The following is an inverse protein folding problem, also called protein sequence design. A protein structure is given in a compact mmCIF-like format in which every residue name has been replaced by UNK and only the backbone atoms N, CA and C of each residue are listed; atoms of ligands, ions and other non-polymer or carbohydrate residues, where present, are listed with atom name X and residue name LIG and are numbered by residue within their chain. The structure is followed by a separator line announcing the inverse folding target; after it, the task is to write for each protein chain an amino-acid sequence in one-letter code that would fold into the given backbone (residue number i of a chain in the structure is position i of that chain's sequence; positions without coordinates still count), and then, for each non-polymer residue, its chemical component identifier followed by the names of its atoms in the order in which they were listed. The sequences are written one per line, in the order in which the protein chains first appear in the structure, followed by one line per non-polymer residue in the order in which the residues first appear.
data_IF_804962246358
#
_entry.id   IF_804962246358
#
_cell.length_a   1.000
_cell.length_b   1.000
_cell.length_c   1.000
_cell.angle_alpha   90.00
_cell.angle_beta   90.00
_cell.angle_gamma   90.00
#
_symmetry.space_group_name_H-M   'P 1'
#
loop_
_entity.id
_entity.type
_entity.pdbx_description
1 polymer ?
#
# COMPACT_ATOMS: atom_id res chain seq x y z
N UNK A 1 2.89 -24.63 -6.15
CA UNK A 1 2.94 -23.26 -5.48
C UNK A 1 3.20 -23.32 -4.43
N UNK A 2 4.17 -22.11 -3.81
CA UNK A 2 3.85 -21.72 -2.96
C UNK A 2 2.93 -21.09 -2.45
N UNK A 3 2.08 -21.17 -1.11
CA UNK A 3 1.10 -20.43 -1.16
C UNK A 3 1.55 -18.59 -0.51
N UNK A 4 1.37 -17.58 -0.90
CA UNK A 4 1.59 -16.31 -0.87
C UNK A 4 0.83 -15.95 0.58
N UNK A 5 1.74 -14.61 1.36
CA UNK A 5 0.57 -14.60 2.60
C UNK A 5 -0.21 -13.37 2.13
N UNK A 6 0.09 -12.71 0.74
CA UNK A 6 -0.52 -12.05 0.21
C UNK A 6 -1.43 -12.21 -1.30
N UNK A 7 -2.34 -12.02 -1.22
CA UNK A 7 -3.12 -12.19 -3.06
C UNK A 7 -3.06 -10.90 -3.51
N UNK A 8 -2.26 -10.62 -4.52
CA UNK A 8 -2.83 -9.11 -5.10
C UNK A 8 -4.09 -9.36 -5.61
N UNK A 9 -4.40 -9.99 -6.05
CA UNK A 9 -5.90 -9.92 -6.59
C UNK A 9 -7.08 -10.08 -5.86
N UNK A 10 -6.77 -10.43 -4.84
CA UNK A 10 -8.13 -10.76 -3.40
C UNK A 10 -7.35 -9.58 -1.98
N UNK A 11 -6.86 -8.13 -2.41
CA UNK A 11 -6.33 -7.49 -1.34
C UNK A 11 -7.30 -6.90 -0.27
N UNK A 12 -8.67 -6.61 -0.52
CA UNK A 12 -9.57 -6.33 0.47
C UNK A 12 -9.82 -6.96 1.37
N UNK A 13 -9.55 -7.00 2.54
CA UNK A 13 -10.05 -7.63 3.54
C UNK A 13 -10.34 -6.72 4.74
N UNK A 14 -11.28 -6.34 5.52
CA UNK A 14 -11.88 -5.74 6.40
C UNK A 14 -11.32 -6.25 7.87
N UNK A 15 -11.44 -7.71 7.58
CA UNK A 15 -11.12 -8.00 8.68
C UNK A 15 -9.88 -9.02 9.06
N UNK A 16 -8.85 -8.59 8.48
CA UNK A 16 -7.05 -9.19 8.75
C UNK A 16 -7.00 -9.29 10.19
N UNK A 17 -6.48 -10.77 10.68
CA UNK A 17 -5.72 -10.31 12.28
C UNK A 17 -4.28 -9.82 11.51
N UNK A 18 -3.95 -9.22 13.08
CA UNK A 18 -3.06 -8.03 13.25
C UNK A 18 -1.67 -8.98 12.56
N UNK A 19 -1.48 -10.03 12.48
CA UNK A 19 -0.25 -10.75 11.72
C UNK A 19 -0.57 -10.48 9.50
N UNK A 20 -1.76 -10.13 9.67
CA UNK A 20 -2.41 -10.32 8.07
C UNK A 20 -2.22 -8.85 8.05
N UNK A 21 -2.72 -8.13 8.80
CA UNK A 21 -2.26 -6.73 8.80
C UNK A 21 -1.43 -5.95 8.90
N UNK A 22 -0.31 -6.38 9.70
CA UNK A 22 1.26 -6.19 9.51
C UNK A 22 1.53 -6.57 7.93
N UNK A 23 1.72 -7.50 7.69
CA UNK A 23 1.66 -8.11 6.60
C UNK A 23 1.58 -7.57 5.17
N UNK A 24 0.49 -7.16 5.16
CA UNK A 24 -0.29 -6.41 4.34
C UNK A 24 0.15 -4.86 4.35
N UNK A 25 0.37 -4.34 5.18
CA UNK A 25 1.74 -3.03 5.65
C UNK A 25 2.83 -3.68 4.88
N UNK A 26 3.17 -4.15 4.91
CA UNK A 26 4.41 -4.70 4.49
C UNK A 26 4.49 -4.59 3.05
N UNK A 27 3.89 -5.37 2.55
CA UNK A 27 3.36 -5.44 1.34
C UNK A 27 3.15 -4.07 0.01
N UNK A 28 2.78 -3.05 1.11
CA UNK A 28 2.27 -1.24 0.54
C UNK A 28 3.28 -1.29 0.47
N UNK A 29 4.57 -1.16 1.78
CA UNK A 29 5.71 -0.09 1.64
C UNK A 29 6.37 -1.02 0.47
N UNK A 30 6.54 -2.30 0.42
CA UNK A 30 7.52 -3.38 -0.44
C UNK A 30 7.09 -2.84 -2.08
N UNK A 31 5.50 -2.82 -2.53
CA UNK A 31 5.08 -2.87 -3.77
C UNK A 31 5.19 -1.36 -4.57
N UNK A 32 5.81 -0.32 -3.87
CA UNK A 32 5.88 1.16 -4.28
C UNK A 32 6.78 1.13 -5.50
N UNK A 33 5.75 1.00 -7.18
CA UNK A 33 7.21 1.20 -7.93
C UNK A 33 7.11 -0.54 -8.76
N UNK A 34 6.63 -1.33 -8.06
CA UNK A 34 7.02 -3.08 -8.62
C UNK A 34 5.71 -3.69 -9.33
N UNK A 35 6.10 -4.64 -9.52
CA UNK A 35 5.09 -5.91 -9.74
C UNK A 35 4.93 -5.92 -8.80
N UNK A 36 3.27 -6.47 -8.30
CA UNK A 36 2.38 -6.89 -7.11
C UNK A 36 2.80 -8.43 -6.78
N UNK A 37 2.97 -9.09 -7.97
CA UNK A 37 3.09 -10.85 -7.76
C UNK A 37 4.40 -11.21 -7.15
N UNK A 38 5.01 -10.61 -7.90
CA UNK A 38 6.85 -10.12 -7.86
C UNK A 38 6.59 -9.79 -6.05
N UNK A 39 6.07 -8.90 -5.23
CA UNK A 39 6.41 -8.13 -3.91
C UNK A 39 5.63 -9.36 -3.21
N UNK A 40 4.52 -9.97 -3.61
CA UNK A 40 3.81 -10.41 -2.56
C UNK A 40 4.67 -11.99 -2.12
N UNK A 41 5.53 -12.85 -3.47
CA UNK A 41 6.46 -13.58 -3.22
C UNK A 41 7.58 -13.07 -2.17
N UNK A 42 8.14 -12.13 -2.49
CA UNK A 42 8.80 -11.30 -1.54
C UNK A 42 8.64 -10.65 -0.07
N UNK A 43 7.10 -10.58 -0.21
CA UNK A 43 6.97 -10.72 1.49
C UNK A 43 6.84 -11.90 1.94
N UNK A 44 6.43 -12.78 1.48
CA UNK A 44 6.24 -14.29 1.81
C UNK A 44 7.95 -14.75 2.24
N UNK A 45 8.87 -14.38 1.21
CA UNK A 45 10.06 -14.99 1.45
C UNK A 45 10.71 -14.00 2.52
N UNK A 46 10.34 -13.06 2.88
CA UNK A 46 10.98 -11.92 3.94
C UNK A 46 10.41 -12.39 5.24
N UNK A 47 9.20 -12.91 5.29
CA UNK A 47 8.64 -13.01 6.52
C UNK A 47 9.07 -14.73 6.98
N UNK A 48 9.57 -15.78 6.11
CA UNK A 48 9.34 -16.87 6.09
C UNK A 48 10.36 -17.34 7.78
N UNK A 49 11.51 -16.14 7.87
CA UNK A 49 12.27 -16.68 8.88
C UNK A 49 12.16 -15.74 10.40
N UNK A 50 10.81 -15.22 10.31
CA UNK A 50 10.53 -14.71 11.20
C UNK A 50 10.24 -15.22 12.98
N UNK A 51 9.99 -17.27 12.18
CA UNK A 51 9.40 -18.02 13.61
C UNK A 51 8.40 -17.49 14.07
N UNK A 52 7.85 -17.63 15.50
CA UNK A 52 6.90 -17.16 15.87
C UNK A 52 6.11 -16.05 16.00
N UNK A 53 7.22 -14.89 15.54
CA UNK A 53 7.03 -13.40 15.97
C UNK A 53 5.86 -12.87 14.83
N UNK A 54 5.10 -12.29 15.33
CA UNK A 54 4.33 -11.23 14.28
C UNK A 54 5.56 -10.30 13.56
N UNK A 55 4.92 -9.97 11.75
CA UNK A 55 5.93 -9.12 11.40
C UNK A 55 6.34 -8.03 11.84
N UNK A 56 5.83 -7.56 12.96
CA UNK A 56 6.22 -6.15 13.57
C UNK A 56 7.59 -6.29 14.68
N UNK A 57 7.09 -7.23 15.24
CA UNK A 57 8.18 -8.03 16.50
C UNK A 57 9.25 -8.44 15.87
N UNK A 58 8.87 -9.06 14.95
CA UNK A 58 10.25 -9.49 14.34
C UNK A 58 10.96 -8.24 13.35
N UNK A 59 10.83 -7.18 12.79
CA UNK A 59 11.17 -6.03 12.50
C UNK A 59 12.21 -5.23 13.63
N UNK A 60 11.19 -5.39 14.44
CA UNK A 60 12.23 -4.72 15.77
C UNK A 60 12.78 -5.54 16.89
N UNK A 61 13.35 -6.61 16.37
CA UNK A 61 14.53 -7.51 16.73
C UNK A 61 15.39 -7.42 16.07
N UNK A 62 15.43 -6.76 15.11
CA UNK A 62 16.59 -6.06 14.11
C UNK A 62 17.05 -5.03 14.17
N UNK A 63 18.63 -4.81 14.26
CA UNK A 63 19.02 -3.22 14.77
C UNK A 63 18.84 -2.98 13.19
N UNK A 64 18.82 -1.30 13.22
CA UNK A 64 18.48 -0.85 11.77
C UNK A 64 19.81 -1.27 10.37
N UNK A 65 20.91 -1.69 10.93
CA UNK A 65 21.80 -2.34 10.17
C UNK A 65 22.17 -3.98 9.92
N UNK A 66 21.10 -4.57 10.60
CA UNK A 66 20.52 -6.01 10.39
C UNK A 66 19.34 -6.08 9.35
N UNK A 67 18.52 -5.13 9.77
CA UNK A 67 17.79 -4.91 8.74
C UNK A 67 17.65 -4.41 7.45
N UNK A 68 18.56 -3.45 7.08
CA UNK A 68 19.47 -2.86 6.12
C UNK A 68 19.80 -4.37 5.01
N UNK A 69 21.10 -5.16 6.13
CA UNK A 69 21.65 -6.00 5.64
C UNK A 69 20.30 -7.49 4.99
N UNK A 70 19.56 -7.47 5.87
CA UNK A 70 18.49 -8.28 5.47
C UNK A 70 17.86 -8.04 4.33
N UNK A 71 17.23 -6.38 4.13
CA UNK A 71 16.51 -6.11 2.82
C UNK A 71 17.83 -6.21 1.60
N UNK A 72 18.98 -6.00 1.69
CA UNK A 72 19.83 -6.57 0.57
C UNK A 72 19.86 -7.94 0.26
N UNK A 73 20.25 -8.42 0.91
CA UNK A 73 20.12 -10.36 0.82
C UNK A 73 19.02 -10.93 0.20
N UNK A 74 17.67 -10.21 0.66
CA UNK A 74 16.55 -10.33 -0.31
C UNK A 74 16.36 -9.56 -1.25
N UNK A 75 17.13 -8.74 -1.96
CA UNK A 75 17.19 -8.16 -3.24
C UNK A 75 15.93 -7.20 -3.34
N UNK A 76 15.71 -6.71 -1.96
CA UNK A 76 13.96 -5.80 -1.82
C UNK A 76 14.10 -4.42 -2.84
N UNK A 77 15.12 -4.00 -2.89
CA UNK A 77 15.56 -2.64 -3.88
C UNK A 77 15.05 -1.84 -3.32
N UNK A 78 15.36 -0.26 -3.43
CA UNK A 78 15.21 0.93 -2.35
C UNK A 78 15.66 0.42 -0.94
N UNK A 79 16.38 0.04 -0.14
CA UNK A 79 17.02 -0.30 1.11
C UNK A 79 16.84 0.99 1.89
N UNK A 80 17.47 1.76 1.99
CA UNK A 80 17.18 2.74 2.48
C UNK A 80 15.77 3.62 3.05
N UNK A 81 15.24 3.59 1.69
CA UNK A 81 13.35 3.94 2.03
C UNK A 81 12.62 2.98 2.67
N UNK A 82 12.89 1.81 2.60
CA UNK A 82 11.96 0.68 3.01
C UNK A 82 12.66 0.27 4.24
N UNK A 83 13.78 0.42 4.73
CA UNK A 83 14.34 -0.01 5.80
C UNK A 83 13.43 0.94 7.12
N UNK A 84 13.78 2.59 6.67
CA UNK A 84 13.48 3.34 7.66
C UNK A 84 11.73 3.40 7.55
N UNK A 85 10.98 3.16 6.70
CA UNK A 85 9.48 2.79 6.43
C UNK A 85 9.06 1.85 7.55
N UNK A 86 9.75 0.62 7.29
CA UNK A 86 9.48 -0.63 7.89
C UNK A 86 9.99 -0.36 9.85
N UNK A 87 11.35 -0.14 10.19
CA UNK A 87 11.75 0.28 11.36
C UNK A 87 10.84 1.40 12.30
N UNK A 88 10.04 2.57 11.48
CA UNK A 88 9.07 3.74 12.14
C UNK A 88 7.91 2.91 12.23
N UNK A 89 7.25 2.10 11.16
CA UNK A 89 5.82 1.43 11.19
C UNK A 89 5.60 0.72 12.21
N UNK A 90 6.62 -0.19 12.53
CA UNK A 90 6.68 -1.27 14.36
C UNK A 90 6.30 -0.79 14.97
N UNK A 91 6.33 0.62 15.13
CA UNK A 91 6.17 1.11 16.26
C UNK A 91 3.91 1.37 16.04
N UNK A 92 3.86 1.67 15.46
CA UNK A 92 2.14 2.24 15.17
C UNK A 92 1.23 1.16 15.53
N UNK A 93 0.12 1.36 15.48
CA UNK A 93 -1.00 0.12 15.51
C UNK A 93 -2.08 0.23 14.42
N UNK A 94 -1.65 -0.37 13.51
CA UNK A 94 -2.42 -0.21 12.28
C UNK A 94 -3.74 -0.95 12.37
N UNK A 95 -4.12 -0.75 13.29
CA UNK A 95 -6.02 -0.68 13.37
C UNK A 95 -6.52 0.55 13.50
N UNK A 96 -6.04 1.39 14.28
CA UNK A 96 -6.55 2.69 14.68
C UNK A 96 -5.70 4.08 13.75
N UNK A 97 -4.38 3.20 13.21
CA UNK A 97 -3.66 4.79 12.24
C UNK A 97 -4.37 5.42 11.24
N UNK A 98 -4.58 6.83 11.60
CA UNK A 98 -4.79 7.63 10.47
C UNK A 98 -3.99 7.74 9.49
N UNK A 99 -4.52 8.43 8.21
CA UNK A 99 -3.74 8.69 6.87
C UNK A 99 -2.85 9.28 7.60
N UNK A 100 -2.71 10.60 8.22
CA UNK A 100 -1.52 11.39 8.37
C UNK A 100 -0.50 10.82 9.48
N UNK A 101 -0.51 9.53 9.95
CA UNK A 101 0.20 9.14 11.04
C UNK A 101 1.04 8.35 9.47
N UNK A 102 0.20 7.79 9.24
CA UNK A 102 0.78 6.65 8.13
C UNK A 102 2.21 7.80 7.12
N UNK A 103 2.09 8.64 7.01
CA UNK A 103 2.60 9.68 6.20
C UNK A 103 3.38 10.10 6.97
N UNK A 104 3.40 10.56 7.88
CA UNK A 104 4.44 10.64 8.67
C UNK A 104 5.64 9.61 8.54
N UNK A 105 5.34 8.11 8.13
CA UNK A 105 6.51 7.86 8.43
C UNK A 105 7.62 8.07 6.88
N UNK A 106 8.90 8.33 7.29
CA UNK A 106 9.74 8.64 6.02
C UNK A 106 9.48 7.19 5.27
N UNK A 107 9.38 7.61 3.91
CA UNK A 107 9.45 6.71 2.95
C UNK A 107 8.08 5.79 2.76
N UNK A 108 6.93 6.62 3.23
CA UNK A 108 5.88 6.06 3.10
C UNK A 108 4.67 7.09 2.44
N UNK A 109 4.47 7.34 1.20
CA UNK A 109 3.83 8.96 0.31
C UNK A 109 2.70 8.41 0.65
N UNK A 110 1.96 9.56 -0.20
CA UNK A 110 0.17 9.73 -0.47
C UNK A 110 -0.14 8.43 -0.80
N UNK A 111 -0.26 7.65 -1.70
CA UNK A 111 -0.26 6.52 -2.88
C UNK A 111 -0.15 5.31 -1.72
N UNK A 112 0.63 5.34 -0.88
CA UNK A 112 0.94 4.14 0.04
C UNK A 112 -0.06 3.82 1.38
N UNK A 113 -0.31 5.42 2.17
CA UNK A 113 -1.16 5.24 2.69
C UNK A 113 -2.47 5.18 2.60
N UNK A 114 -2.86 5.55 1.29
CA UNK A 114 -4.19 5.66 1.25
C UNK A 114 -4.50 4.21 0.80
N UNK A 115 -3.71 3.54 -0.16
CA UNK A 115 -3.59 2.10 -0.48
C UNK A 115 -3.82 1.26 0.35
N UNK A 116 -3.19 1.49 1.62
CA UNK A 116 -3.48 0.24 2.98
C UNK A 116 -4.58 0.97 4.02
N UNK A 117 -5.04 1.76 3.59
CA UNK A 117 -6.69 2.20 4.57
C UNK A 117 -7.52 1.94 3.54
N UNK A 118 -7.69 2.08 2.38
CA UNK A 118 -8.83 1.80 1.41
C UNK A 118 -9.35 0.11 0.90
N UNK A 119 -8.15 -0.64 1.61
CA UNK A 119 -7.95 -1.95 1.21
C UNK A 119 -8.06 -2.96 2.82
N UNK A 120 -7.82 -1.98 3.75
CA UNK A 120 -8.39 -2.60 5.31
C UNK A 120 -9.42 -1.56 6.08
N UNK A 121 -10.31 -0.91 5.66
CA UNK A 121 -11.13 -0.51 6.12
C UNK A 121 -12.55 -0.58 5.44
N UNK A 122 -13.33 -0.63 6.11
CA UNK A 122 -14.65 -0.99 5.73
C UNK A 122 -15.53 0.52 5.13
N UNK A 123 -15.26 1.57 5.85
CA UNK A 123 -15.53 2.65 5.34
C UNK A 123 -14.69 4.03 4.98
N UNK A 124 -13.86 3.35 4.57
CA UNK A 124 -12.65 4.47 4.21
C UNK A 124 -13.27 5.34 2.93
N UNK A 125 -12.91 6.38 2.72
CA UNK A 125 -13.18 7.34 2.01
C UNK A 125 -12.16 7.74 0.76
N UNK A 126 -10.87 7.59 1.28
CA UNK A 126 -9.42 7.01 0.55
C UNK A 126 -9.77 7.13 -0.81
N UNK A 127 -9.49 7.47 -2.00
CA UNK A 127 -8.43 7.20 -3.39
C UNK A 127 -7.24 7.55 -3.56
N UNK A 128 -7.01 6.10 -4.29
CA UNK A 128 -5.73 5.71 -4.42
C UNK A 128 -5.30 6.52 -6.32
N UNK A 129 -4.94 7.60 -5.84
CA UNK A 129 -4.22 8.35 -7.22
C UNK A 129 -2.60 7.54 -7.55
N UNK A 130 -3.15 6.28 -8.57
CA UNK A 130 -1.43 5.53 -8.88
C UNK A 130 -1.81 6.11 -10.54
N UNK A 131 -1.07 5.29 -11.03
CA UNK A 131 -0.53 5.70 -12.73
C UNK A 131 -1.70 4.68 -13.84
N UNK A 132 -2.52 3.85 -12.73
CA UNK A 132 -3.67 3.05 -13.28
C UNK A 132 -4.88 3.79 -13.23
N UNK A 133 -5.11 4.23 -11.96
CA UNK A 133 -6.36 5.18 -11.83
C UNK A 133 -6.07 6.43 -12.99
N UNK A 134 -4.67 7.20 -12.56
CA UNK A 134 -4.99 7.85 -13.64
C UNK A 134 -4.86 8.41 -15.12
N UNK A 135 -4.18 7.11 -15.44
CA UNK A 135 -4.66 6.74 -17.18
C UNK A 135 -5.88 6.23 -17.23
N UNK A 136 -6.94 5.69 -16.49
CA UNK A 136 -8.44 5.28 -16.58
C UNK A 136 -9.03 6.70 -16.79
N UNK A 137 -8.71 7.83 -15.68
CA UNK A 137 -9.27 9.18 -15.73
C UNK A 137 -9.07 9.95 -17.02
N UNK A 138 -7.66 9.82 -17.63
CA UNK A 138 -7.42 10.38 -19.09
C UNK A 138 -7.89 9.41 -20.31
N UNK A 139 -8.22 8.69 -20.28
CA UNK A 139 -8.19 7.41 -21.39
C UNK A 139 -9.54 7.14 -21.62
N UNK A 140 -10.12 6.72 -20.46
CA UNK A 140 -11.43 6.62 -20.14
C UNK A 140 -12.63 7.45 -20.26
N UNK A 141 -12.58 8.06 -18.99
CA UNK A 141 -13.02 9.36 -18.82
C UNK A 141 -13.00 10.56 -19.32
N UNK A 142 -12.30 10.85 -19.95
CA UNK A 142 -11.35 12.02 -20.72
C UNK A 142 -10.96 13.33 -20.16
N UNK A 143 -10.49 13.00 -18.60
CA UNK A 143 -10.02 14.17 -18.39
C UNK A 143 -8.69 13.76 -18.35
N UNK A 144 -8.18 14.62 -19.91
CA UNK A 144 -6.77 14.80 -20.15
C UNK A 144 -5.71 15.24 -19.55
N UNK A 145 -6.28 16.42 -18.60
CA UNK A 145 -5.51 17.02 -17.43
C UNK A 145 -4.77 16.36 -16.38
N UNK A 146 -5.33 15.28 -16.09
CA UNK A 146 -4.94 14.28 -15.08
C UNK A 146 -3.32 13.88 -15.38
N UNK A 147 -2.72 13.67 -14.09
CA UNK A 147 -1.63 14.01 -14.13
C UNK A 147 -0.90 12.57 -14.69
N UNK A 148 0.21 12.17 -15.18
CA UNK A 148 1.10 11.05 -15.64
C UNK A 148 1.22 10.16 -14.64
N UNK A 149 1.93 11.14 -13.39
CA UNK A 149 2.04 10.34 -12.09
C UNK A 149 1.22 11.12 -11.04
N UNK A 150 1.12 10.42 -9.79
CA UNK A 150 1.27 10.68 -8.41
C UNK A 150 1.12 12.29 -8.06
N UNK A 151 -0.28 13.01 -8.12
CA UNK A 151 0.59 14.23 -7.17
C UNK A 151 1.53 14.45 -5.99
N UNK A 152 1.96 15.33 -5.65
CA UNK A 152 2.51 14.55 -4.77
C UNK A 152 2.63 16.32 -4.00
N UNK A 153 2.04 17.25 -4.26
CA UNK A 153 1.31 18.45 -3.91
C UNK A 153 -0.19 18.03 -3.35
N UNK A 154 -0.49 17.77 -1.84
CA UNK A 154 -1.73 17.71 -1.19
C UNK A 154 -2.91 18.56 -1.87
N UNK A 155 -3.01 19.76 -2.40
CA UNK A 155 -3.85 20.49 -2.53
C UNK A 155 -4.40 20.09 -3.95
N UNK A 156 -3.59 19.65 -4.97
CA UNK A 156 -3.69 18.71 -6.47
C UNK A 156 -4.03 17.19 -6.26
N UNK A 157 -3.50 16.50 -5.19
CA UNK A 157 -4.00 15.58 -4.98
C UNK A 157 -5.42 15.53 -4.74
N UNK A 158 -5.73 16.23 -3.63
CA UNK A 158 -6.93 15.75 -3.34
C UNK A 158 -8.44 16.78 -4.28
N UNK A 159 -7.76 17.55 -5.36
CA UNK A 159 -8.84 17.70 -6.42
C UNK A 159 -8.59 16.69 -7.03
N UNK A 160 -7.70 16.14 -7.78
CA UNK A 160 -7.55 14.88 -8.22
C UNK A 160 -8.56 13.48 -7.72
N UNK A 161 -8.10 13.35 -6.49
CA UNK A 161 -9.22 12.44 -5.67
C UNK A 161 -10.69 12.90 -5.76
N UNK A 162 -11.11 13.83 -4.94
CA UNK A 162 -12.26 14.18 -5.44
C UNK A 162 -13.10 14.06 -6.43
N UNK A 163 -12.78 14.08 -7.83
CA UNK A 163 -12.89 14.07 -9.13
C UNK A 163 -12.92 12.71 -9.68
N UNK A 164 -11.90 11.50 -9.21
CA UNK A 164 -11.93 10.33 -9.32
C UNK A 164 -12.77 9.58 -8.73
N UNK A 165 -12.79 10.09 -7.27
CA UNK A 165 -14.41 9.48 -6.74
C UNK A 165 -15.64 9.81 -7.22
N UNK A 166 -16.14 11.00 -7.83
CA UNK A 166 -17.32 11.15 -8.95
C UNK A 166 -17.16 10.42 -9.82
N UNK A 167 -16.27 9.96 -10.78
CA UNK A 167 -15.92 9.64 -11.39
C UNK A 167 -16.30 7.60 -11.16
N UNK A 168 -15.60 7.55 -10.28
CA UNK A 168 -15.87 5.98 -10.00
C UNK A 168 -17.23 5.81 -9.73
N UNK A 169 -18.11 6.52 -8.63
CA UNK A 169 -19.33 6.41 -8.79
C UNK A 169 -20.40 6.31 -9.89
N UNK A 170 -19.60 7.25 -11.26
CA UNK A 170 -20.46 7.12 -12.14
C UNK A 170 -20.54 5.97 -12.87
N UNK A 171 -19.05 5.55 -12.70
CA UNK A 171 -18.47 4.36 -13.46
C UNK A 171 -18.99 2.93 -13.41
N UNK A 172 -19.06 2.80 -11.98
CA UNK A 172 -18.87 1.80 -11.10
C UNK A 172 -20.15 1.41 -9.60
N UNK A 173 -21.53 1.63 -10.31
CA UNK A 173 -22.36 1.77 -9.51
C UNK A 173 -22.62 0.88 -8.76
N UNK A 174 -23.13 0.53 -7.24
CA UNK A 174 -23.15 -0.30 -6.37
C UNK A 174 -21.80 -0.73 -5.81
N UNK A 175 -20.50 -0.30 -6.29
CA UNK A 175 -19.34 -0.78 -5.73
C UNK A 175 -18.65 0.05 -4.72
N UNK A 176 -18.27 -0.51 -3.72
CA UNK A 176 -17.24 0.42 -3.27
C UNK A 176 -16.42 1.15 -3.34
N UNK A 177 -15.42 1.91 -3.05
CA UNK A 177 -13.93 2.75 -3.23
C UNK A 177 -13.10 1.59 -3.74
N UNK A 178 -12.82 0.74 -2.58
CA UNK A 178 -12.00 -0.38 -3.01
C UNK A 178 -12.38 -1.46 -4.27
N UNK A 179 -13.17 -2.11 -4.86
CA UNK A 179 -14.02 -3.00 -5.45
C UNK A 179 -13.84 -2.08 -6.97
N UNK A 180 -13.97 -0.69 -7.07
CA UNK A 180 -14.00 0.14 -8.46
C UNK A 180 -12.20 0.26 -8.43
N UNK A 181 -11.34 0.26 -7.13
CA UNK A 181 -9.95 0.81 -7.55
C UNK A 181 -9.26 -0.90 -7.99
N UNK A 182 -9.49 -1.95 -7.59
CA UNK A 182 -9.23 -3.23 -8.11
C UNK A 182 -9.85 -3.52 -9.91
N UNK A 183 -11.07 -3.07 -10.07
CA UNK A 183 -11.42 -2.90 -11.32
C UNK A 183 -10.88 -2.40 -12.71
N UNK A 184 -10.31 -0.75 -12.01
CA UNK A 184 -9.62 -0.23 -12.72
C UNK A 184 -8.15 -0.82 -13.16
N UNK A 185 -7.50 -1.72 -11.99
CA UNK A 185 -6.11 -1.46 -11.66
C UNK A 185 -6.10 -3.25 -12.60
#
# INVERSE_FOLDING_TARGET
MMETLIDPKDITNYNRTDVELQSFWIFCILVAGKNSDTTSRLVTKLLKNRGDKTPFEFIRSLKLTELRNYLVANKTGQYDRIRKALFFSAKLDLRTCTRDDLMDIHGVGPKTARFFLLHTREFCDEVVLDTHILRWMRERCGIKEAPKNTPQNPEKYAQYAGLCKYLMGQHYTGLTLAQADLMIW
#
